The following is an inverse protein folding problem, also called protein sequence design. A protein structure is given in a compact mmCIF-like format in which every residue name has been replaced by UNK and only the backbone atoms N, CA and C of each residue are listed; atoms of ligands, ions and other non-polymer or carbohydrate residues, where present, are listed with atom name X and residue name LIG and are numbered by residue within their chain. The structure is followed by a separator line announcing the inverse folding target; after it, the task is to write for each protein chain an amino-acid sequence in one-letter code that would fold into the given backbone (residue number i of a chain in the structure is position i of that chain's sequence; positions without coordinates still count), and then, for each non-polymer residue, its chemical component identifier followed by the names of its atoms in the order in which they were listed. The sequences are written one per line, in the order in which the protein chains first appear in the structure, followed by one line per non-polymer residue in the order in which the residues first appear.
data_IF_398099006197
#
_entry.id   IF_398099006197
#
_cell.length_a   1.000
_cell.length_b   1.000
_cell.length_c   1.000
_cell.angle_alpha   90.00
_cell.angle_beta   90.00
_cell.angle_gamma   90.00
#
_symmetry.space_group_name_H-M   'P 1'
#
loop_
_entity.id
_entity.type
_entity.pdbx_description
1 polymer ?
#
# COMPACT_ATOMS: atom_id res chain seq x y z
N UNK A 1 12.79 -4.08 5.76
CA UNK A 1 11.76 -4.29 5.65
C UNK A 1 10.62 -4.50 7.13
N UNK A 2 11.64 -4.05 8.45
CA UNK A 2 11.01 -4.07 9.61
C UNK A 2 9.79 -3.39 9.73
N UNK A 3 10.15 -1.91 9.20
CA UNK A 3 9.65 -0.45 9.32
C UNK A 3 8.29 -0.92 9.62
N UNK A 4 7.41 -1.70 8.14
CA UNK A 4 6.00 -1.31 8.01
C UNK A 4 5.00 -2.43 9.24
N UNK A 5 5.93 -3.62 9.75
CA UNK A 5 5.64 -4.45 11.01
C UNK A 5 5.55 -3.77 12.10
N UNK A 6 6.56 -2.82 12.39
CA UNK A 6 6.69 -2.18 14.00
C UNK A 6 5.35 -1.08 14.12
N UNK A 7 4.71 -0.71 13.38
CA UNK A 7 3.72 0.17 13.11
C UNK A 7 2.17 -0.53 13.18
N UNK A 8 2.38 -1.76 12.62
CA UNK A 8 1.29 -2.72 13.13
C UNK A 8 1.38 -3.69 14.45
N UNK A 9 2.45 -3.30 15.22
CA UNK A 9 2.29 -3.97 16.39
C UNK A 9 1.48 -3.44 17.23
N UNK A 10 1.40 -1.85 17.62
CA UNK A 10 0.68 -1.46 18.55
C UNK A 10 -1.30 -1.50 18.31
N UNK A 11 -1.79 -1.16 16.93
CA UNK A 11 -3.23 -1.33 17.20
C UNK A 11 -3.51 -2.50 17.45
N UNK A 12 -2.56 -3.45 16.94
CA UNK A 12 -2.93 -5.28 17.01
C UNK A 12 -3.17 -5.41 18.68
N UNK A 13 -2.11 -4.89 19.31
CA UNK A 13 -1.76 -5.15 20.61
C UNK A 13 -3.04 -4.63 21.07
N UNK A 14 -3.67 -3.60 21.38
CA UNK A 14 -4.44 -2.77 21.69
C UNK A 14 -5.73 -3.42 21.09
N UNK A 15 -6.06 -3.87 20.25
CA UNK A 15 -7.34 -5.02 20.20
C UNK A 15 -7.36 -5.95 21.43
N UNK A 16 -5.84 -6.19 21.04
CA UNK A 16 -6.15 -8.17 22.34
C UNK A 16 -6.15 -7.47 23.65
N UNK A 17 -6.09 -6.26 23.91
CA UNK A 17 -5.80 -5.87 25.77
C UNK A 17 -7.48 -5.78 25.61
N UNK A 18 -8.20 -4.64 24.56
CA UNK A 18 -8.90 -4.55 24.69
C UNK A 18 -10.44 -5.71 24.79
N UNK A 19 -10.07 -6.32 24.24
CA UNK A 19 -10.49 -8.33 24.36
C UNK A 19 -10.69 -8.62 25.87
N UNK A 20 -9.45 -8.69 26.04
CA UNK A 20 -8.62 -8.86 27.38
C UNK A 20 -9.65 -8.80 28.98
N UNK A 21 -9.77 -7.27 28.64
CA UNK A 21 -10.04 -6.35 29.52
C UNK A 21 -11.60 -6.10 29.27
N UNK A 22 -12.40 -6.82 28.14
CA UNK A 22 -13.85 -6.67 28.09
C UNK A 22 -14.14 -5.05 28.27
N UNK A 23 -13.10 -3.93 27.70
CA UNK A 23 -13.73 -2.52 27.95
C UNK A 23 -13.50 -2.13 26.02
N UNK A 24 -14.36 -2.09 25.97
CA UNK A 24 -14.45 -2.10 24.09
C UNK A 24 -15.34 -0.31 23.91
N UNK A 25 -13.79 0.53 23.98
CA UNK A 25 -14.25 1.29 23.64
C UNK A 25 -14.16 1.93 21.86
N UNK A 26 -15.62 2.07 21.56
CA UNK A 26 -16.10 1.72 19.39
C UNK A 26 -14.98 2.66 18.91
N UNK A 27 -14.70 4.23 19.71
CA UNK A 27 -13.71 4.90 18.68
C UNK A 27 -12.21 4.27 18.58
N UNK A 28 -11.70 3.73 19.50
CA UNK A 28 -10.21 2.94 19.46
C UNK A 28 -10.51 1.91 18.40
N UNK A 29 -11.29 0.99 19.19
CA UNK A 29 -11.17 -0.82 18.04
C UNK A 29 -11.50 0.04 16.62
N UNK A 30 -12.20 0.92 16.41
CA UNK A 30 -12.61 1.33 14.49
C UNK A 30 -11.91 1.67 13.85
N UNK A 31 -10.76 2.49 14.79
CA UNK A 31 -9.91 3.32 14.09
C UNK A 31 -8.29 2.01 13.66
N UNK A 32 -8.53 0.83 15.04
CA UNK A 32 -7.21 -0.06 14.89
C UNK A 32 -7.62 -1.25 13.92
N UNK A 33 -8.44 -1.26 13.39
CA UNK A 33 -9.23 -1.58 12.25
C UNK A 33 -9.51 -1.41 10.97
N UNK A 34 -9.59 -0.22 11.33
CA UNK A 34 -8.88 0.54 9.10
C UNK A 34 -7.64 0.45 9.63
N UNK A 35 -6.86 0.81 10.66
CA UNK A 35 -5.28 0.68 10.72
C UNK A 35 -4.62 -0.64 10.15
N UNK A 36 -5.28 -1.98 10.66
CA UNK A 36 -4.90 -3.41 10.00
C UNK A 36 -5.36 -3.73 8.69
N UNK A 37 -6.92 -3.27 8.80
CA UNK A 37 -6.98 -3.81 7.06
C UNK A 37 -6.44 -2.84 6.26
N UNK A 38 -6.04 -1.27 6.17
CA UNK A 38 -5.13 -1.12 5.09
C UNK A 38 -3.84 -1.42 4.78
N UNK A 39 -3.17 -2.01 6.34
CA UNK A 39 -1.91 -2.48 5.93
C UNK A 39 -1.50 -3.25 4.88
N UNK A 40 -2.44 -4.14 4.32
CA UNK A 40 -2.37 -5.18 3.59
C UNK A 40 -2.05 -3.61 1.89
N UNK A 41 -2.95 -3.13 1.66
CA UNK A 41 -2.49 -2.08 0.46
C UNK A 41 -1.42 -0.84 0.92
N UNK A 42 -0.99 -1.06 2.10
CA UNK A 42 0.30 -0.20 2.20
C UNK A 42 1.58 -1.08 1.61
N UNK A 43 1.72 -2.51 1.98
CA UNK A 43 2.65 -3.55 2.02
C UNK A 43 2.96 -3.78 0.76
N UNK A 44 1.62 -3.70 -0.21
CA UNK A 44 1.83 -3.53 -1.40
C UNK A 44 2.19 -2.50 -2.38
N UNK A 45 2.06 -1.15 -1.89
CA UNK A 45 2.60 -0.09 -2.31
C UNK A 45 4.32 0.28 -1.85
N UNK A 46 4.44 -0.17 -0.63
CA UNK A 46 5.73 -0.06 -0.55
C UNK A 46 6.54 -0.99 -1.37
N UNK A 47 6.59 -2.39 -1.12
CA UNK A 47 7.19 -3.54 -2.36
C UNK A 47 6.97 -2.90 -3.62
N UNK A 48 6.09 -2.27 -4.11
CA UNK A 48 6.17 -1.59 -5.30
C UNK A 48 7.35 -0.54 -5.32
N UNK A 49 7.68 0.49 -4.48
CA UNK A 49 8.18 1.70 -4.78
C UNK A 49 9.58 1.55 -3.67
N UNK A 50 9.49 0.75 -2.66
CA UNK A 50 11.37 0.12 -1.89
C UNK A 50 12.07 -0.98 -2.76
N UNK A 51 11.26 -1.85 -3.52
CA UNK A 51 11.91 -2.58 -3.68
C UNK A 51 12.66 -2.04 -5.34
N UNK A 52 14.09 -1.95 -5.52
CA UNK A 52 14.40 -1.74 -6.67
C UNK A 52 14.00 -2.19 -8.06
N UNK A 53 13.61 -4.17 -8.26
CA UNK A 53 13.28 -4.71 -9.65
C UNK A 53 11.62 -4.02 -9.55
N UNK A 54 11.57 -3.75 -9.01
CA UNK A 54 9.71 -3.59 -8.55
C UNK A 54 9.55 -2.10 -9.44
N UNK A 55 10.76 -0.92 -8.97
CA UNK A 55 10.11 0.51 -9.36
C UNK A 55 10.59 0.78 -10.71
N UNK A 56 11.99 -0.59 -11.22
CA UNK A 56 12.38 -0.37 -12.14
C UNK A 56 11.78 -0.96 -13.74
N UNK A 57 10.63 -1.99 -13.54
CA UNK A 57 9.59 -2.33 -13.65
C UNK A 57 8.14 -1.25 -13.98
N UNK A 58 7.61 -0.86 -13.24
CA UNK A 58 7.16 0.61 -13.14
C UNK A 58 7.05 1.74 -14.36
N UNK A 59 8.72 1.84 -13.62
CA UNK A 59 9.14 2.92 -15.05
C UNK A 59 9.08 2.46 -16.18
N UNK A 60 9.61 1.53 -16.71
CA UNK A 60 9.84 0.62 -17.93
C UNK A 60 8.35 0.48 -18.24
N UNK A 61 7.26 0.13 -17.91
CA UNK A 61 5.85 0.15 -18.67
C UNK A 61 5.15 1.32 -18.72
N UNK A 62 5.16 2.38 -18.12
CA UNK A 62 5.08 3.47 -18.02
C UNK A 62 5.71 4.37 -19.02
N UNK A 63 7.02 4.05 -19.32
CA UNK A 63 8.00 4.76 -20.81
C UNK A 63 7.22 4.31 -21.86
N UNK A 64 7.49 2.90 -22.20
CA UNK A 64 6.70 2.17 -23.24
C UNK A 64 5.01 2.77 -23.81
N UNK A 65 4.42 3.01 -22.27
CA UNK A 65 3.15 3.49 -23.08
C UNK A 65 3.28 4.85 -23.42
N UNK A 66 3.74 5.84 -23.12
CA UNK A 66 4.52 6.76 -23.70
C UNK A 66 4.30 6.56 -24.90
N UNK A 67 5.75 6.22 -25.03
CA UNK A 67 6.29 5.99 -26.88
C UNK A 67 4.80 5.72 -27.32
N UNK A 68 4.84 4.47 -27.35
CA UNK A 68 3.09 3.75 -27.70
C UNK A 68 2.32 5.04 -28.45
N UNK A 69 2.09 6.03 -27.51
CA UNK A 69 0.92 6.79 -27.37
C UNK A 69 1.51 7.94 -28.23
N UNK A 70 2.63 8.33 -28.25
CA UNK A 70 3.65 9.12 -29.65
C UNK A 70 3.37 8.59 -30.84
N UNK A 71 3.80 7.13 -30.95
CA UNK A 71 3.80 6.76 -32.23
C UNK A 71 2.41 6.93 -32.69
N UNK A 72 1.50 6.37 -32.05
CA UNK A 72 0.08 6.69 -32.27
C UNK A 72 -0.57 8.32 -32.92
N UNK A 73 -0.31 9.33 -31.65
CA UNK A 73 -0.43 10.49 -32.39
C UNK A 73 0.28 11.34 -33.43
N UNK A 74 1.59 10.33 -33.98
CA UNK A 74 2.39 10.74 -34.82
C UNK A 74 2.25 10.20 -36.01
N UNK A 75 1.12 9.08 -36.23
CA UNK A 75 0.87 8.08 -37.31
C UNK A 75 0.19 9.42 -37.88
N UNK A 76 0.77 9.62 -39.48
CA UNK A 76 -0.45 10.80 -40.36
C UNK A 76 -1.58 10.21 -40.57
N UNK A 77 -2.50 11.50 -40.50
CA UNK A 77 -4.00 10.83 -41.06
C UNK A 77 -3.99 11.07 -42.13
N UNK A 78 -4.40 10.12 -42.98
CA UNK A 78 -4.11 9.87 -44.15
C UNK A 78 -5.62 9.84 -44.26
#
# INVERSE_FOLDING_TARGET
MALPAIIMTLPSYHLIISVWSNFHQQYLNNISLIIISTHGMFTTIIMLFIHAPYRQFLRRSSVLKVNELKIVANKPVV
#
